data_IF_714401565945
#
_entry.id   IF_714401565945
#
_cell.length_a   1.000
_cell.length_b   1.000
_cell.length_c   1.000
_cell.angle_alpha   90.00
_cell.angle_beta   90.00
_cell.angle_gamma   90.00
#
_symmetry.space_group_name_H-M   'P 1'
#
loop_
_entity.id
_entity.type
_entity.pdbx_description
1 polymer ?
#
# COMPACT_ATOMS: atom_id res chain seq x y z
N UNK A 1 -22.31 9.53 2.34
CA UNK A 1 -20.66 8.66 3.09
C UNK A 1 -21.04 7.33 2.35
N UNK A 2 -20.06 7.19 1.22
CA UNK A 2 -20.19 5.41 0.66
C UNK A 2 -19.64 4.94 1.26
N UNK A 3 -19.76 3.65 1.27
CA UNK A 3 -18.73 2.72 2.10
C UNK A 3 -17.57 2.55 1.50
N UNK A 4 -16.54 2.78 2.05
CA UNK A 4 -15.46 2.94 1.18
C UNK A 4 -14.50 2.11 0.68
N UNK A 5 -15.68 1.09 -0.10
CA UNK A 5 -14.63 0.04 -0.58
C UNK A 5 -13.48 0.37 -1.72
N UNK A 6 -12.59 -0.37 -1.89
CA UNK A 6 -12.03 -0.11 -2.73
C UNK A 6 -12.29 -1.01 -3.94
N UNK A 7 -12.45 -0.65 -5.41
CA UNK A 7 -12.61 -1.43 -6.29
C UNK A 7 -10.98 -2.74 -6.65
N UNK A 8 -11.72 -3.50 -7.21
CA UNK A 8 -10.08 -4.11 -7.74
C UNK A 8 -9.12 -3.56 -8.59
N UNK A 9 -9.36 -2.83 -9.55
CA UNK A 9 -9.00 -2.16 -10.68
C UNK A 9 -8.04 -1.01 -9.23
N UNK A 10 -9.11 -0.36 -8.54
CA UNK A 10 -7.96 0.78 -7.89
C UNK A 10 -7.38 0.33 -7.04
N UNK A 11 -7.24 -0.94 -6.61
CA UNK A 11 -6.62 -1.58 -5.40
C UNK A 11 -5.29 -2.31 -6.58
N UNK A 12 -5.40 -2.78 -7.30
CA UNK A 12 -4.36 -2.97 -8.40
C UNK A 12 -3.30 -2.20 -8.87
N UNK A 13 -3.95 -0.46 -8.90
CA UNK A 13 -3.74 0.25 -9.88
C UNK A 13 -2.74 1.13 -8.62
N UNK A 14 -3.19 1.16 -7.12
CA UNK A 14 -2.49 1.60 -5.65
C UNK A 14 -1.57 0.67 -5.74
N UNK A 15 -1.53 -1.02 -5.62
CA UNK A 15 -0.23 -1.45 -5.53
C UNK A 15 0.83 -1.64 -6.52
N UNK A 16 0.31 -0.88 -7.70
CA UNK A 16 1.67 -0.91 -8.73
C UNK A 16 2.26 0.25 -8.33
N UNK A 17 1.40 1.39 -8.26
CA UNK A 17 2.22 2.86 -8.21
C UNK A 17 2.98 2.55 -7.10
N UNK A 18 2.70 2.18 -6.10
CA UNK A 18 3.90 1.96 -4.89
C UNK A 18 4.95 0.96 -4.75
N UNK A 19 4.76 0.13 -5.95
CA UNK A 19 5.44 -1.24 -5.66
C UNK A 19 7.26 -0.98 -6.17
N UNK A 20 7.85 -0.06 -6.38
CA UNK A 20 8.96 0.43 -6.30
C UNK A 20 9.41 0.89 -4.88
N UNK A 21 8.64 1.77 -4.17
CA UNK A 21 8.82 2.60 -2.82
C UNK A 21 8.19 1.13 -1.53
N UNK A 22 7.16 -0.15 -1.67
CA UNK A 22 7.70 -1.16 -1.21
C UNK A 22 8.40 -2.01 -1.31
N UNK A 23 9.23 -2.63 -2.30
CA UNK A 23 10.35 -3.39 -2.11
C UNK A 23 11.39 -2.66 -1.49
N UNK A 24 11.45 -1.03 -1.92
CA UNK A 24 12.60 -1.01 -1.04
C UNK A 24 12.14 -0.75 0.41
N UNK A 25 11.16 -0.51 1.02
CA UNK A 25 10.79 -0.93 2.67
C UNK A 25 10.68 -2.18 3.06
N UNK A 26 10.98 -3.39 2.29
CA UNK A 26 10.75 -4.82 2.51
C UNK A 26 12.58 -4.89 2.71
N UNK A 27 13.59 -3.93 2.11
CA UNK A 27 14.82 -4.47 2.44
C UNK A 27 15.16 -3.96 3.90
N UNK A 28 14.53 -3.15 4.59
CA UNK A 28 14.70 -3.09 6.10
C UNK A 28 13.84 -2.87 6.75
N UNK A 29 12.34 -3.59 6.73
CA UNK A 29 11.89 -3.34 7.35
C UNK A 29 10.45 -5.28 6.84
N UNK A 30 10.77 -5.86 7.83
CA UNK A 30 9.35 -7.34 8.10
C UNK A 30 8.32 -6.51 7.26
N UNK A 31 7.60 -6.02 7.86
CA UNK A 31 6.60 -5.50 7.90
C UNK A 31 5.82 -4.17 7.14
N UNK A 32 5.08 -3.62 6.97
CA UNK A 32 4.74 -2.50 5.95
C UNK A 32 2.76 -2.79 5.99
N UNK A 33 2.03 -1.74 6.50
CA UNK A 33 0.77 -1.74 5.99
C UNK A 33 0.45 -0.49 5.03
N UNK A 34 -0.25 -0.94 4.61
CA UNK A 34 -0.89 0.16 3.25
C UNK A 34 -2.03 0.69 3.16
N UNK A 35 -2.58 1.71 3.18
CA UNK A 35 -3.70 2.29 2.89
C UNK A 35 -4.28 3.25 1.60
N UNK A 36 -4.95 3.57 1.11
CA UNK A 36 -4.98 4.72 0.05
C UNK A 36 -4.39 5.79 -0.21
N UNK A 37 -4.16 5.64 1.46
CA UNK A 37 -3.73 7.38 1.30
C UNK A 37 -2.03 7.51 1.54
N UNK A 38 -1.57 6.30 2.44
CA UNK A 38 -0.66 6.08 3.62
C UNK A 38 -0.37 4.76 3.53
N UNK A 39 1.33 4.81 3.78
CA UNK A 39 2.09 3.55 3.81
C UNK A 39 2.61 3.61 5.56
N UNK A 40 2.49 2.51 5.92
CA UNK A 40 2.63 2.81 7.57
C UNK A 40 3.56 1.39 7.28
N UNK A 41 4.91 2.14 8.25
CA UNK A 41 6.28 0.99 8.43
C UNK A 41 6.20 0.67 10.16
N UNK A 42 6.45 -1.02 10.53
CA UNK A 42 6.42 -1.00 11.41
C UNK A 42 7.95 -2.02 11.89
N UNK A 43 7.98 -1.35 13.04
CA UNK A 43 9.76 -1.89 13.72
C UNK A 43 9.51 -3.42 14.55
#
# INVERSE_FOLDING_TARGET
MTTGNITNVELEALFQNNLPQIKALFTQHSLIEMSRNSIIVHH
#
